data_IF_902030771376
#
_entry.id   IF_902030771376
#
_cell.length_a   1.000
_cell.length_b   1.000
_cell.length_c   1.000
_cell.angle_alpha   90.00
_cell.angle_beta   90.00
_cell.angle_gamma   90.00
#
_symmetry.space_group_name_H-M   'P 1'
#
loop_
_entity.id
_entity.type
_entity.pdbx_description
1 polymer ?
#
# COMPACT_ATOMS: atom_id res chain seq x y z
N UNK A 1 17.17 1.44 16.97
CA UNK A 1 16.69 1.13 16.27
C UNK A 1 15.37 1.24 16.49
N UNK A 2 14.72 2.50 15.81
CA UNK A 2 13.07 2.53 15.59
C UNK A 2 12.95 1.32 14.80
N UNK A 3 12.09 0.47 15.11
CA UNK A 3 11.28 -0.28 13.85
C UNK A 3 10.34 0.67 13.67
N UNK A 4 10.53 0.79 12.94
CA UNK A 4 9.35 1.77 11.71
C UNK A 4 7.58 1.03 11.97
N UNK A 5 7.01 2.42 12.38
CA UNK A 5 5.62 1.67 12.46
C UNK A 5 5.09 1.71 11.21
N UNK A 6 3.89 0.49 11.83
CA UNK A 6 3.24 0.28 10.57
C UNK A 6 2.28 1.43 9.52
N UNK A 7 2.12 1.38 8.20
CA UNK A 7 1.54 2.38 7.63
C UNK A 7 0.40 2.74 8.25
N UNK A 8 0.26 3.85 8.85
CA UNK A 8 -0.94 3.97 8.80
C UNK A 8 -2.13 4.42 7.60
N UNK A 9 -3.37 4.40 8.19
CA UNK A 9 -4.82 4.21 6.29
C UNK A 9 -4.33 5.17 5.59
N UNK A 10 -4.11 6.42 5.88
CA UNK A 10 -3.84 7.51 5.16
C UNK A 10 -2.84 7.46 4.41
N UNK A 11 -1.32 6.83 5.07
CA UNK A 11 -0.36 6.85 4.00
C UNK A 11 -0.62 5.46 3.24
N UNK A 12 -1.10 4.21 3.54
CA UNK A 12 -1.57 3.34 2.52
C UNK A 12 -3.02 4.10 1.49
N UNK A 13 -3.60 4.68 2.10
CA UNK A 13 -3.93 5.41 1.07
C UNK A 13 -3.27 6.66 -0.47
N UNK A 14 -2.63 7.06 0.33
CA UNK A 14 -1.35 7.88 -0.86
C UNK A 14 -0.73 7.01 -1.37
N UNK A 15 -0.05 6.18 -0.70
CA UNK A 15 0.44 4.83 -1.62
C UNK A 15 0.16 4.31 -2.51
N UNK A 16 -1.46 4.18 -2.99
CA UNK A 16 -1.98 3.56 -3.73
C UNK A 16 -2.19 4.46 -4.64
N UNK A 17 -2.53 5.81 -4.33
CA UNK A 17 -2.86 6.81 -5.46
C UNK A 17 -1.62 7.29 -6.26
N UNK A 18 -0.26 7.40 -5.04
CA UNK A 18 1.24 7.33 -6.28
C UNK A 18 0.97 6.22 -7.13
N UNK A 19 0.77 5.11 -7.22
CA UNK A 19 1.07 3.69 -7.63
C UNK A 19 0.02 4.03 -8.55
N UNK A 20 -1.03 4.45 -8.55
CA UNK A 20 -2.05 4.63 -9.59
C UNK A 20 -1.82 5.80 -10.89
N UNK A 21 -1.61 7.19 -10.38
CA UNK A 21 -0.80 8.16 -10.69
C UNK A 21 0.01 7.82 -11.69
N UNK A 22 1.18 6.85 -11.55
CA UNK A 22 2.47 6.60 -12.39
C UNK A 22 3.52 8.04 -12.29
N UNK A 23 3.32 9.13 -11.33
CA UNK A 23 3.98 10.40 -11.62
C UNK A 23 5.48 10.28 -11.28
N UNK A 24 5.43 9.06 -10.94
CA UNK A 24 7.24 8.43 -10.46
C UNK A 24 6.91 6.86 -10.63
N UNK A 25 8.34 5.99 -10.78
CA UNK A 25 8.62 4.89 -11.05
C UNK A 25 8.58 4.25 -9.63
N UNK A 26 7.71 2.58 -10.61
CA UNK A 26 7.59 2.18 -8.70
C UNK A 26 8.25 1.72 -7.93
N UNK A 27 9.40 1.89 -8.03
CA UNK A 27 10.87 1.87 -7.51
C UNK A 27 11.33 3.03 -6.36
N UNK A 28 10.67 4.36 -7.00
CA UNK A 28 10.59 5.44 -6.45
C UNK A 28 9.73 5.48 -5.10
N UNK A 29 8.54 4.82 -5.89
CA UNK A 29 7.54 5.24 -4.84
C UNK A 29 7.50 4.53 -3.56
N UNK A 30 8.14 2.85 -3.84
CA UNK A 30 8.44 1.63 -3.11
C UNK A 30 9.72 2.95 -2.17
N UNK A 31 10.74 3.29 -2.44
CA UNK A 31 11.65 3.95 -1.63
C UNK A 31 11.11 4.72 -0.51
N UNK A 32 10.21 5.73 -1.18
CA UNK A 32 9.77 6.96 -0.42
C UNK A 32 8.86 6.19 0.43
N UNK A 33 7.46 5.32 0.57
CA UNK A 33 7.07 4.40 1.22
C UNK A 33 7.75 3.75 2.67
N UNK A 34 9.02 3.32 1.97
CA UNK A 34 9.93 2.59 2.58
C UNK A 34 9.20 0.91 2.36
N UNK A 35 8.56 0.63 1.52
CA UNK A 35 8.09 -0.73 1.69
C UNK A 35 8.69 -2.11 0.15
N UNK A 36 7.89 -2.65 0.59
CA UNK A 36 8.72 -3.97 -0.62
C UNK A 36 7.79 -3.68 -1.67
N UNK A 37 8.11 -4.32 -2.57
CA UNK A 37 7.27 -4.19 -4.11
C UNK A 37 5.71 -5.28 -3.86
N UNK A 38 6.05 -6.07 -2.92
CA UNK A 38 5.01 -6.96 -2.61
C UNK A 38 3.91 -6.12 -1.62
N UNK A 39 3.93 -5.52 -1.08
CA UNK A 39 3.07 -4.48 0.59
C UNK A 39 2.80 -3.15 -1.09
N UNK A 40 3.52 -2.95 -1.92
CA UNK A 40 3.00 -1.75 -2.82
C UNK A 40 1.89 -2.34 -3.64
N UNK A 41 2.21 -3.57 -4.45
CA UNK A 41 1.36 -4.54 -4.72
C UNK A 41 -0.11 -4.52 -4.15
N UNK A 42 0.26 -5.37 -3.00
CA UNK A 42 -1.37 -5.75 -2.29
C UNK A 42 -1.91 -4.15 -2.03
N UNK A 43 -1.30 -3.04 -1.38
CA UNK A 43 -2.36 -2.13 -1.11
C UNK A 43 -2.97 -1.54 -2.19
N UNK A 44 -1.96 -1.58 -3.54
CA UNK A 44 -2.50 -0.46 -5.06
C UNK A 44 -3.46 -1.88 -5.39
N UNK A 45 -3.79 -3.01 -5.47
CA UNK A 45 -4.55 -3.98 -5.43
C UNK A 45 -6.20 -3.99 -4.64
N UNK A 46 -5.81 -3.53 -3.49
CA UNK A 46 -6.88 -3.76 -2.38
C UNK A 46 -7.78 -2.10 -2.55
N UNK A 47 -7.02 -1.49 -2.92
CA UNK A 47 -7.82 -0.29 -3.12
C UNK A 47 -8.66 -0.07 -4.85
N UNK A 48 -8.06 -0.71 -5.54
CA UNK A 48 -8.77 -1.06 -6.75
C UNK A 48 -9.69 -1.41 -6.72
N UNK A 49 -9.55 -2.89 -5.73
CA UNK A 49 -10.81 -4.02 -5.61
C UNK A 49 -12.33 -2.74 -4.72
N UNK A 50 -11.41 -2.40 -3.81
CA UNK A 50 -12.49 -1.44 -2.78
C UNK A 50 -13.32 -0.37 -3.95
N UNK A 51 -12.66 0.37 -4.87
CA UNK A 51 -12.87 0.91 -5.55
C UNK A 51 -14.09 0.67 -6.42
N UNK A 52 -13.51 -0.81 -6.82
CA UNK A 52 -14.85 -0.99 -7.95
C UNK A 52 -15.89 -1.82 -7.02
N UNK A 53 -15.94 -2.42 -5.92
CA UNK A 53 -16.60 -2.77 -5.54
C UNK A 53 -18.16 -1.61 -5.13
N UNK A 54 -17.11 -0.39 -4.89
CA UNK A 54 -17.96 1.09 -4.15
C UNK A 54 -18.59 0.89 -5.60
N UNK A 55 -18.18 1.30 -6.74
CA UNK A 55 -19.08 1.73 -8.15
C UNK A 55 -19.59 0.87 -8.42
N UNK A 56 -19.53 -0.40 -8.33
CA UNK A 56 -20.85 -1.66 -8.50
C UNK A 56 -22.10 -1.97 -7.91
N UNK A 57 -21.92 -0.59 -6.68
CA UNK A 57 -23.47 -0.30 -6.15
C UNK A 57 -23.26 -1.30 -4.47
N UNK A 58 -21.65 -1.99 -4.31
CA UNK A 58 -22.22 -2.97 -2.96
C UNK A 58 -21.71 -1.76 -2.14
N UNK A 59 -23.46 -2.05 -1.11
CA UNK A 59 -23.48 -1.08 0.26
C UNK A 59 -23.39 -2.73 1.31
N UNK A 60 -22.01 -2.54 1.58
CA UNK A 60 -21.77 -3.15 2.80
C UNK A 60 -20.44 -2.75 3.69
N UNK A 61 -20.60 -2.39 4.81
CA UNK A 61 -18.96 -2.15 5.92
C UNK A 61 -18.37 -3.69 5.77
N UNK A 62 -18.33 -4.61 5.01
CA UNK A 62 -17.46 -5.88 5.35
C UNK A 62 -15.94 -5.47 5.06
N UNK A 63 -15.39 -5.80 6.45
CA UNK A 63 -14.34 -5.32 6.85
C UNK A 63 -12.96 -5.52 6.31
N UNK A 64 -12.62 -4.41 5.92
CA UNK A 64 -11.67 -4.57 4.26
C UNK A 64 -10.29 -5.34 5.72
N UNK A 65 -9.92 -6.76 5.30
CA UNK A 65 -8.56 -6.94 6.00
C UNK A 65 -7.52 -5.84 6.18
N UNK A 66 -6.84 -5.72 7.34
CA UNK A 66 -6.03 -4.81 7.12
C UNK A 66 -4.59 -5.35 6.21
N UNK A 67 -3.99 -4.81 5.03
CA UNK A 67 -3.02 -5.32 4.34
C UNK A 67 -1.84 -5.23 5.46
N UNK A 68 -1.19 -6.81 5.41
CA UNK A 68 -0.47 -6.53 6.39
C UNK A 68 0.64 -6.18 5.12
N UNK A 69 1.69 -5.28 6.26
CA UNK A 69 2.92 -4.48 5.33
C UNK A 69 4.20 -5.52 6.05
N UNK A 70 4.75 -6.07 5.12
CA UNK A 70 5.84 -6.35 5.31
C UNK A 70 6.84 -5.56 4.90
N UNK A 71 7.01 -5.04 6.14
CA UNK A 71 8.40 -3.56 5.75
C UNK A 71 9.60 -4.40 5.78
N UNK A 72 10.59 -3.80 4.70
CA UNK A 72 11.42 -4.38 4.60
C UNK A 72 12.76 -3.71 5.65
N UNK A 73 13.20 -4.65 6.45
CA UNK A 73 14.62 -4.52 7.49
C UNK A 73 15.56 -4.16 6.37
N UNK A 74 16.21 -2.69 6.75
CA UNK A 74 16.90 -2.29 5.68
C UNK A 74 18.73 -3.37 6.67
N UNK A 75 18.64 -4.18 6.38
CA UNK A 75 20.17 -4.84 7.29
C UNK A 75 20.30 -6.37 6.18
N UNK A 76 20.45 -5.72 5.02
CA UNK A 76 20.64 -7.15 3.81
C UNK A 76 21.38 -6.76 2.76
N UNK A 77 22.44 -5.49 3.18
CA UNK A 77 23.78 -5.35 2.26
C UNK A 77 24.87 -6.50 2.58
N UNK A 78 25.15 -8.03 2.22
CA UNK A 78 26.01 -8.41 2.32
C UNK A 78 26.15 -9.40 0.55
#
# INVERSE_FOLDING_TARGET
>A
MRKREKLTPEERFALALDLIKREHSFAEVCSHYHVSHTTAYKIRNAFLEGGRRALAGARGREAVEPVLDDIRDETAIG
#
